data_IF_679234727662
#
_entry.id   IF_679234727662
#
_cell.length_a   1.000
_cell.length_b   1.000
_cell.length_c   1.000
_cell.angle_alpha   90.00
_cell.angle_beta   90.00
_cell.angle_gamma   90.00
#
_symmetry.space_group_name_H-M   'P 1'
#
loop_
_entity.id
_entity.type
_entity.pdbx_description
1 polymer ?
#
# COMPACT_ATOMS: atom_id res chain seq x y z
N UNK A 1 -6.02 -44.02 31.82
CA UNK A 1 -6.44 -43.64 30.40
C UNK A 1 -7.50 -42.82 30.39
N UNK A 2 -7.19 -41.02 31.10
CA UNK A 2 -8.09 -39.95 31.10
C UNK A 2 -7.82 -39.70 29.26
N UNK A 3 -9.29 -39.63 28.68
CA UNK A 3 -8.94 -38.75 27.05
C UNK A 3 -8.71 -37.72 27.69
N UNK A 4 -7.85 -36.95 26.64
CA UNK A 4 -7.26 -35.07 26.61
C UNK A 4 -8.47 -35.35 25.46
N UNK A 5 -9.44 -34.15 25.51
CA UNK A 5 -10.14 -33.41 24.69
C UNK A 5 -9.43 -32.41 23.64
N UNK A 6 -9.28 -33.36 22.82
CA UNK A 6 -8.53 -32.00 21.59
C UNK A 6 -9.38 -30.49 21.80
N UNK A 7 -9.75 -29.65 22.39
CA UNK A 7 -9.56 -28.73 21.36
C UNK A 7 -9.41 -27.97 20.32
N UNK A 8 -10.53 -28.24 19.34
CA UNK A 8 -10.14 -28.42 17.78
C UNK A 8 -10.35 -26.35 17.87
N UNK A 9 -9.39 -25.47 17.75
CA UNK A 9 -9.36 -23.72 17.43
C UNK A 9 -9.28 -23.79 16.05
N UNK A 10 -10.83 -23.41 16.21
CA UNK A 10 -11.47 -22.86 14.60
C UNK A 10 -10.92 -21.61 13.91
N UNK A 11 -9.17 -21.55 13.77
CA UNK A 11 -9.12 -20.84 13.07
C UNK A 11 -9.37 -21.14 11.33
N UNK A 12 -10.29 -20.25 10.59
CA UNK A 12 -10.63 -20.62 9.65
C UNK A 12 -9.08 -19.91 8.79
N UNK A 13 -7.80 -20.26 8.64
CA UNK A 13 -7.24 -19.65 7.95
C UNK A 13 -7.69 -20.47 6.70
N UNK A 14 -8.36 -20.31 5.96
CA UNK A 14 -8.42 -20.35 4.50
C UNK A 14 -7.26 -19.59 4.04
N UNK A 15 -6.05 -20.30 3.10
CA UNK A 15 -5.55 -19.97 1.65
C UNK A 15 -6.20 -19.18 0.91
N UNK A 16 -7.29 -18.93 0.78
CA UNK A 16 -8.35 -18.51 0.35
C UNK A 16 -9.04 -17.21 0.43
N UNK A 17 -9.68 -16.71 -0.81
CA UNK A 17 -10.65 -15.47 -0.73
C UNK A 17 -12.11 -15.64 0.15
N UNK A 18 -12.25 -14.76 1.11
CA UNK A 18 -13.57 -15.03 2.07
C UNK A 18 -14.39 -14.11 0.92
N UNK A 19 -15.66 -15.09 1.08
CA UNK A 19 -17.42 -14.93 0.44
C UNK A 19 -17.87 -14.24 1.73
N UNK A 20 -18.67 -13.50 0.71
CA UNK A 20 -19.96 -12.04 1.58
C UNK A 20 -20.77 -13.50 2.01
N UNK A 21 -21.46 -13.32 3.60
CA UNK A 21 -22.66 -13.78 3.80
C UNK A 21 -23.43 -13.24 4.00
N UNK A 22 -25.04 -13.71 3.95
CA UNK A 22 -26.19 -13.02 4.22
C UNK A 22 -26.40 -13.00 5.61
N UNK A 23 -25.95 -13.04 6.62
CA UNK A 23 -26.34 -13.69 7.79
C UNK A 23 -26.41 -11.60 8.74
N UNK A 24 -28.06 -11.27 9.64
CA UNK A 24 -27.92 -10.84 10.55
C UNK A 24 -26.90 -10.30 11.35
N UNK A 25 -26.20 -9.24 11.75
CA UNK A 25 -25.49 -8.95 12.87
C UNK A 25 -26.45 -9.28 13.98
N UNK A 26 -25.43 -10.65 14.74
CA UNK A 26 -26.12 -10.81 15.98
C UNK A 26 -26.73 -9.75 17.25
N UNK A 27 -27.62 -9.82 17.83
CA UNK A 27 -27.80 -8.83 19.00
C UNK A 27 -27.00 -9.08 19.96
N UNK A 28 -26.22 -7.56 20.59
CA UNK A 28 -25.49 -7.47 21.28
C UNK A 28 -24.20 -7.60 20.58
N UNK A 29 -23.56 -7.20 20.08
CA UNK A 29 -22.57 -6.82 18.94
C UNK A 29 -22.37 -5.23 19.25
N UNK A 30 -20.79 -4.74 19.03
CA UNK A 30 -20.80 -3.46 19.55
C UNK A 30 -20.54 -3.05 18.23
N UNK A 31 -20.91 -1.53 17.50
CA UNK A 31 -20.22 -1.06 16.09
C UNK A 31 -19.52 0.09 16.35
N UNK A 32 -18.16 -0.08 15.65
CA UNK A 32 -16.85 0.46 15.78
C UNK A 32 -17.10 1.11 13.88
N UNK A 33 -17.73 2.64 13.93
CA UNK A 33 -17.72 3.12 13.29
C UNK A 33 -16.93 4.21 12.54
N UNK A 34 -16.97 4.80 11.07
CA UNK A 34 -15.86 5.42 10.67
C UNK A 34 -15.61 7.03 11.44
N UNK A 35 -16.02 7.02 12.26
CA UNK A 35 -16.09 8.17 13.06
C UNK A 35 -15.93 7.75 14.79
N UNK A 36 -15.58 6.86 15.35
CA UNK A 36 -14.78 6.58 16.14
C UNK A 36 -13.43 6.28 16.57
N UNK A 37 -12.95 7.55 17.72
CA UNK A 37 -12.20 7.88 17.63
C UNK A 37 -11.00 6.67 17.81
N UNK A 38 -10.83 5.45 18.28
CA UNK A 38 -10.29 4.35 18.42
C UNK A 38 -9.49 3.92 17.38
N UNK A 39 -10.57 3.87 16.01
CA UNK A 39 -10.31 3.45 14.62
C UNK A 39 -9.40 4.22 14.37
N UNK A 40 -8.38 3.38 14.20
CA UNK A 40 -6.74 4.59 13.68
C UNK A 40 -6.60 4.05 12.15
N UNK A 41 -6.84 5.19 11.30
CA UNK A 41 -6.29 5.32 9.95
C UNK A 41 -5.11 5.04 9.79
N UNK A 42 -4.88 4.45 8.18
CA UNK A 42 -3.75 4.02 7.88
C UNK A 42 -3.43 4.39 6.44
N UNK A 43 -2.41 5.08 6.22
CA UNK A 43 -2.03 5.69 4.99
C UNK A 43 -2.98 6.65 4.56
N UNK A 44 -3.55 7.77 3.15
CA UNK A 44 -4.35 8.14 3.08
C UNK A 44 -6.00 7.70 3.27
N UNK A 45 -6.51 7.93 3.90
CA UNK A 45 -7.80 7.37 3.96
C UNK A 45 -8.85 8.97 3.92
N UNK A 46 -9.86 8.57 3.37
CA UNK A 46 -11.12 9.56 2.61
C UNK A 46 -12.41 9.39 3.90
N UNK A 47 -12.76 10.54 4.60
CA UNK A 47 -14.36 10.10 5.53
C UNK A 47 -15.17 10.37 3.91
N UNK A 48 -16.18 10.04 3.89
CA UNK A 48 -17.05 9.80 3.14
C UNK A 48 -18.62 9.78 3.86
N UNK A 49 -19.39 10.41 4.71
CA UNK A 49 -20.27 10.76 5.18
C UNK A 49 -20.02 9.87 6.34
N UNK A 50 -20.53 8.48 6.37
CA UNK A 50 -20.69 7.68 7.51
C UNK A 50 -19.74 6.39 7.51
N UNK A 51 -18.83 6.51 6.11
CA UNK A 51 -18.21 5.53 6.03
C UNK A 51 -16.67 6.03 5.20
N UNK A 52 -15.88 4.90 5.56
CA UNK A 52 -14.41 5.68 5.35
C UNK A 52 -13.82 4.93 3.53
N UNK A 53 -13.30 6.07 2.70
CA UNK A 53 -12.98 5.67 1.48
C UNK A 53 -11.47 4.97 1.17
N UNK A 54 -11.11 4.20 0.50
CA UNK A 54 -9.79 2.84 0.90
C UNK A 54 -9.21 2.99 -0.96
N UNK A 55 -8.41 4.42 -0.75
CA UNK A 55 -8.73 4.47 -2.81
C UNK A 55 -6.74 4.05 -2.91
N UNK A 56 -5.80 4.44 -2.14
CA UNK A 56 -4.76 3.86 -2.17
C UNK A 56 -4.23 2.56 -1.86
N UNK A 57 -3.33 2.02 -2.62
CA UNK A 57 -2.73 0.87 -2.31
C UNK A 57 -2.39 0.49 -0.43
N UNK A 58 -2.67 -0.29 0.08
CA UNK A 58 -2.14 -0.18 1.24
C UNK A 58 -3.04 0.51 2.45
N UNK A 59 -3.91 1.19 1.96
CA UNK A 59 -4.33 2.57 3.26
C UNK A 59 -5.68 1.68 4.06
N UNK A 60 -5.93 1.61 4.85
CA UNK A 60 -7.04 1.16 5.53
C UNK A 60 -6.82 1.56 6.98
N UNK A 61 -7.15 0.72 7.78
CA UNK A 61 -7.92 1.14 9.26
C UNK A 61 -6.91 -0.21 10.28
N UNK A 62 -6.66 0.71 11.49
CA UNK A 62 -6.35 -0.54 12.80
C UNK A 62 -7.34 -0.66 13.64
N UNK A 63 -7.87 -1.43 14.68
CA UNK A 63 -8.67 -1.77 15.69
C UNK A 63 -8.10 -2.35 16.71
N UNK A 64 -7.98 -1.85 18.04
CA UNK A 64 -7.21 -2.34 19.13
C UNK A 64 -8.69 -3.17 19.99
N UNK A 65 -8.68 -3.88 20.45
CA UNK A 65 -9.78 -4.18 21.18
C UNK A 65 -9.42 -5.70 21.86
N UNK A 66 -10.11 -6.10 23.00
CA UNK A 66 -10.82 -7.41 24.06
C UNK A 66 -11.55 -7.68 23.15
N UNK A 67 -12.00 -8.69 22.66
CA UNK A 67 -12.93 -9.01 21.84
C UNK A 67 -12.87 -10.64 21.50
N UNK A 68 -13.50 -11.59 21.17
CA UNK A 68 -13.30 -13.32 20.58
C UNK A 68 -13.98 -13.13 19.06
N UNK A 69 -14.40 -11.85 18.51
CA UNK A 69 -15.28 -11.89 17.16
C UNK A 69 -14.85 -10.46 16.59
N UNK A 70 -14.54 -10.69 15.02
CA UNK A 70 -14.84 -9.39 14.00
C UNK A 70 -15.23 -9.75 12.94
N UNK A 71 -16.53 -8.96 12.55
CA UNK A 71 -16.84 -9.23 11.23
C UNK A 71 -16.36 -7.35 11.16
N UNK A 72 -16.66 -7.49 9.54
CA UNK A 72 -16.32 -6.44 8.50
C UNK A 72 -17.30 -5.67 8.02
N UNK A 73 -17.32 -4.61 7.60
CA UNK A 73 -18.83 -4.32 6.78
C UNK A 73 -18.64 -3.40 5.66
N UNK A 74 -18.43 -4.00 4.68
CA UNK A 74 -17.60 -3.42 3.13
C UNK A 74 -18.42 -3.54 2.17
N UNK A 75 -18.25 -2.49 1.09
CA UNK A 75 -18.33 -2.56 0.08
C UNK A 75 -17.47 -1.66 -0.89
N UNK A 76 -17.67 -2.30 -2.73
CA UNK A 76 -16.48 -1.60 -3.47
C UNK A 76 -16.93 -0.94 -5.14
N UNK A 77 -16.96 -0.03 -5.48
CA UNK A 77 -17.15 0.39 -7.57
C UNK A 77 -17.23 -1.08 -7.48
N UNK A 78 -16.69 -1.92 -7.50
CA UNK A 78 -16.28 -3.48 -8.25
C UNK A 78 -15.79 -4.38 -8.00
N UNK A 79 -16.47 -5.24 -8.67
CA UNK A 79 -16.15 -6.84 -8.24
C UNK A 79 -14.53 -7.12 -7.96
N UNK A 80 -13.33 -6.71 -8.22
CA UNK A 80 -12.22 -7.12 -8.17
C UNK A 80 -11.68 -6.18 -7.44
N UNK A 81 -11.47 -6.13 -6.46
CA UNK A 81 -11.07 -5.15 -5.31
C UNK A 81 -10.75 -5.82 -3.97
N UNK A 82 -9.71 -5.71 -3.47
CA UNK A 82 -9.50 -6.92 -2.32
C UNK A 82 -9.01 -5.82 -1.74
N UNK A 83 -8.99 -6.18 -0.24
CA UNK A 83 -8.80 -5.99 1.13
C UNK A 83 -8.20 -7.16 1.79
N UNK A 84 -7.47 -7.24 2.98
CA UNK A 84 -7.09 -8.40 3.70
C UNK A 84 -7.33 -7.38 5.17
N UNK A 85 -7.46 -8.54 6.11
CA UNK A 85 -7.20 -8.37 7.64
C UNK A 85 -6.02 -9.35 8.28
N UNK A 86 -5.04 -8.64 9.09
CA UNK A 86 -4.24 -9.01 9.92
C UNK A 86 -4.41 -9.35 11.18
N UNK A 87 -4.33 -9.97 11.86
CA UNK A 87 -4.50 -10.56 13.49
C UNK A 87 -3.35 -10.68 14.05
N UNK A 88 -3.25 -9.84 15.05
CA UNK A 88 -2.20 -9.66 15.73
C UNK A 88 -0.69 -10.02 15.28
N UNK A 89 -0.39 -8.98 14.16
CA UNK A 89 0.65 -9.41 13.37
C UNK A 89 1.24 -10.14 12.88
N UNK A 90 0.48 -11.19 12.72
CA UNK A 90 0.38 -12.61 11.74
C UNK A 90 0.00 -12.20 10.16
N UNK A 91 0.83 -11.32 9.48
CA UNK A 91 0.98 -11.24 8.40
C UNK A 91 1.52 -12.34 7.18
N UNK A 92 1.53 -13.36 7.81
CA UNK A 92 1.14 -15.08 7.12
C UNK A 92 0.38 -15.27 6.33
N UNK A 93 -0.20 -15.02 7.59
CA UNK A 93 -2.02 -15.79 7.44
C UNK A 93 -2.96 -14.70 7.47
N UNK A 94 -3.08 -13.65 6.51
CA UNK A 94 -4.10 -12.83 6.80
C UNK A 94 -5.70 -13.01 6.09
N UNK A 95 -6.49 -12.88 6.07
CA UNK A 95 -7.68 -12.88 5.77
C UNK A 95 -8.13 -12.05 4.70
N UNK A 96 -8.32 -12.75 3.42
CA UNK A 96 -8.34 -11.79 2.06
C UNK A 96 -9.95 -11.64 2.05
N UNK A 97 -10.59 -10.34 1.83
CA UNK A 97 -11.98 -9.97 1.67
C UNK A 97 -11.75 -9.71 -0.02
N UNK A 98 -12.91 -10.39 -0.77
CA UNK A 98 -13.25 -9.74 -2.13
C UNK A 98 -14.17 -8.76 -1.90
N UNK A 99 -13.74 -7.53 -1.97
CA UNK A 99 -14.61 -6.50 -1.66
C UNK A 99 -15.53 -6.26 -3.25
N UNK A 100 -16.91 -6.05 -3.18
CA UNK A 100 -17.77 -6.37 -4.34
C UNK A 100 -18.98 -5.69 -4.16
N UNK A 101 -19.34 -4.93 -5.64
CA UNK A 101 -20.75 -3.84 -5.25
C UNK A 101 -22.13 -4.37 -3.59
N UNK A 102 -22.53 -3.31 -3.39
CA UNK A 102 -23.57 -3.68 -2.55
C UNK A 102 -22.45 -4.19 -0.61
N UNK A 103 -23.26 -3.18 -0.12
CA UNK A 103 -22.82 -3.41 1.51
C UNK A 103 -22.91 -5.19 1.64
N UNK A 104 -22.26 -5.21 2.15
CA UNK A 104 -21.82 -6.96 2.55
C UNK A 104 -20.95 -6.74 3.93
N UNK A 105 -21.41 -7.83 4.74
CA UNK A 105 -20.91 -8.26 6.25
C UNK A 105 -19.87 -9.56 6.38
N UNK A 106 -18.59 -9.53 6.40
CA UNK A 106 -17.69 -10.82 6.08
C UNK A 106 -17.19 -11.05 7.78
N UNK A 107 -17.50 -12.03 7.77
CA UNK A 107 -16.91 -13.38 9.64
C UNK A 107 -14.96 -13.33 9.09
N UNK A 108 -14.60 -12.08 10.03
CA UNK A 108 -13.15 -12.41 9.79
C UNK A 108 -13.03 -13.21 10.68
N UNK A 109 -13.41 -13.36 12.11
CA UNK A 109 -12.74 -14.31 12.84
C UNK A 109 -13.80 -14.18 14.07
N UNK A 110 -14.09 -15.42 14.55
CA UNK A 110 -14.88 -15.88 15.58
C UNK A 110 -14.46 -17.31 16.57
N UNK A 111 -14.53 -17.11 17.72
CA UNK A 111 -14.03 -17.73 18.78
C UNK A 111 -12.19 -17.85 19.45
N UNK A 112 -12.01 -15.97 18.77
CA UNK A 112 -11.07 -15.93 19.47
C UNK A 112 -10.72 -16.03 21.05
N UNK A 113 -9.41 -15.93 21.34
CA UNK A 113 -9.61 -16.36 23.15
C UNK A 113 -9.99 -15.02 23.29
N UNK A 114 -10.74 -15.21 24.20
CA UNK A 114 -10.79 -13.69 25.12
C UNK A 114 -9.69 -12.46 25.67
N UNK A 115 -8.89 -12.09 24.77
CA UNK A 115 -7.96 -11.22 25.45
C UNK A 115 -7.86 -10.04 23.95
N UNK A 116 -6.62 -9.26 24.64
CA UNK A 116 -6.52 -8.18 23.46
C UNK A 116 -5.58 -8.74 22.04
N UNK A 117 -7.00 -8.16 21.01
CA UNK A 117 -6.37 -8.51 19.63
C UNK A 117 -6.23 -6.98 18.70
N UNK A 118 -4.99 -7.46 18.13
CA UNK A 118 -4.75 -5.67 17.07
C UNK A 118 -5.50 -6.61 15.37
N UNK A 119 -6.14 -5.56 15.13
CA UNK A 119 -7.08 -6.13 13.37
C UNK A 119 -5.95 -5.02 12.77
N UNK A 120 -5.57 -5.16 11.84
CA UNK A 120 -4.83 -4.43 10.77
C UNK A 120 -5.72 -4.78 9.41
N UNK A 121 -6.71 -4.11 8.98
CA UNK A 121 -7.33 -4.02 7.78
C UNK A 121 -6.34 -2.92 6.50
N UNK A 122 -6.40 -3.68 5.57
CA UNK A 122 -5.65 -2.95 4.54
C UNK A 122 -6.15 -3.07 2.92
N UNK A 123 -6.20 -2.35 2.57
CA UNK A 123 -6.13 -2.41 0.29
C UNK A 123 -5.10 -3.11 0.04
N UNK A 124 -5.48 -4.15 -0.84
CA UNK A 124 -4.44 -4.51 -1.38
C UNK A 124 -4.46 -4.50 -2.97
N UNK A 125 -5.69 -3.99 -3.78
CA UNK A 125 -5.72 -3.70 -4.74
C UNK A 125 -5.20 -2.04 -4.85
N UNK A 126 -4.63 -1.21 -5.96
CA UNK A 126 -4.27 0.22 -6.46
C UNK A 126 -5.42 0.89 -7.22
N UNK A 127 -4.91 2.21 -7.44
CA UNK A 127 -6.46 3.04 -7.71
C UNK A 127 -6.52 2.59 -9.67
N UNK A 128 -6.51 1.58 -10.08
CA UNK A 128 -6.62 1.07 -11.55
C UNK A 128 -8.05 0.92 -11.11
N UNK A 129 -8.68 1.07 -9.47
CA UNK A 129 -10.21 0.84 -9.83
C UNK A 129 -10.10 1.90 -8.51
N UNK A 130 -11.92 1.98 -8.51
CA UNK A 130 -12.09 3.30 -7.79
C UNK A 130 -11.47 2.92 -6.40
N UNK A 131 -12.18 1.68 -5.59
CA UNK A 131 -12.02 1.78 -4.39
C UNK A 131 -12.68 0.80 -3.49
N UNK A 132 -12.62 0.46 -1.87
CA UNK A 132 -13.16 0.01 -1.05
C UNK A 132 -14.04 1.15 -0.51
N UNK A 133 -15.00 0.65 0.71
CA UNK A 133 -15.28 1.73 1.32
C UNK A 133 -15.64 0.67 2.53
N UNK A 134 -15.29 1.03 3.96
CA UNK A 134 -15.53 0.42 5.11
C UNK A 134 -16.96 1.40 5.65
N UNK A 135 -17.68 0.56 6.21
CA UNK A 135 -18.98 0.73 6.59
C UNK A 135 -18.84 1.13 8.11
N UNK A 136 -18.49 -0.25 8.53
CA UNK A 136 -18.47 -0.68 10.32
C UNK A 136 -17.80 -1.92 10.42
N UNK A 137 -16.85 -1.43 11.75
CA UNK A 137 -16.33 -3.01 12.54
C UNK A 137 -17.31 -3.43 13.57
N UNK A 138 -17.51 -4.79 13.33
CA UNK A 138 -18.28 -4.95 14.59
C UNK A 138 -17.63 -6.07 15.27
N UNK A 139 -17.47 -5.83 16.58
CA UNK A 139 -16.74 -6.62 17.65
C UNK A 139 -17.75 -7.17 18.97
N UNK A 140 -17.62 -7.78 19.74
CA UNK A 140 -18.04 -8.49 21.06
C UNK A 140 -19.23 -6.85 21.48
N UNK A 141 -20.38 -7.12 22.41
CA UNK A 141 -20.95 -5.53 22.51
C UNK A 141 -19.85 -5.06 24.12
N UNK A 142 -19.12 -6.15 24.89
CA UNK A 142 -19.12 -5.82 26.18
C UNK A 142 -17.25 -5.24 25.39
N UNK A 143 -16.61 -5.86 24.39
CA UNK A 143 -15.25 -5.32 23.92
C UNK A 143 -14.94 -3.76 24.11
N UNK A 144 -13.67 -4.04 24.89
CA UNK A 144 -12.85 -2.53 25.45
C UNK A 144 -12.24 -2.49 24.15
N UNK A 145 -12.40 -1.12 23.80
CA UNK A 145 -11.45 -0.31 22.59
C UNK A 145 -10.42 0.45 23.17
N UNK A 146 -9.29 0.28 22.60
CA UNK A 146 -8.01 1.63 22.64
C UNK A 146 -7.38 2.09 21.19
N UNK A 147 -6.91 2.82 21.21
CA UNK A 147 -6.45 3.36 19.79
C UNK A 147 -4.81 3.27 20.11
N UNK A 148 -4.31 2.32 18.73
CA UNK A 148 -3.12 1.64 18.33
C UNK A 148 -2.30 2.53 18.22
N UNK A 149 -1.26 2.75 19.23
CA UNK A 149 -0.34 4.22 19.34
C UNK A 149 0.65 3.86 17.56
N UNK A 150 0.80 4.73 17.75
CA UNK A 150 1.61 5.08 16.18
C UNK A 150 2.70 5.16 16.35
N UNK A 151 3.46 4.64 15.34
CA UNK A 151 4.42 4.37 14.70
C UNK A 151 5.88 5.90 15.00
N UNK A 152 6.75 5.23 16.01
CA UNK A 152 7.93 6.97 15.73
C UNK A 152 8.77 7.25 14.60
N UNK A 153 8.73 6.38 13.53
CA UNK A 153 9.02 6.27 11.96
C UNK A 153 8.08 6.30 11.03
N UNK A 154 7.79 6.96 10.27
CA UNK A 154 6.83 7.41 9.09
C UNK A 154 7.21 7.44 7.65
N UNK A 155 6.89 6.62 7.23
CA UNK A 155 7.50 6.33 5.30
C UNK A 155 6.30 6.29 4.38
N UNK A 156 6.92 7.63 3.54
CA UNK A 156 5.79 7.69 2.12
C UNK A 156 6.41 7.03 0.84
N UNK A 157 6.07 6.20 0.33
CA UNK A 157 6.24 5.51 -1.03
C UNK A 157 5.40 6.43 -2.31
N UNK A 158 6.14 6.54 -3.11
CA UNK A 158 5.36 6.99 -4.15
C UNK A 158 6.05 5.98 -5.60
N UNK A 159 5.20 6.12 -6.34
CA UNK A 159 5.31 4.81 -7.06
C UNK A 159 4.69 4.06 -8.23
N UNK A 160 5.02 3.37 -9.17
CA UNK A 160 4.11 2.42 -10.45
C UNK A 160 3.51 1.14 -9.27
N UNK A 161 3.02 0.40 -10.48
CA UNK A 161 2.69 -0.95 -10.00
C UNK A 161 3.97 -1.93 -9.64
N UNK A 162 5.31 -1.42 -9.36
CA UNK A 162 6.20 -2.35 -8.48
C UNK A 162 5.85 -1.76 -7.24
N UNK A 163 5.28 -0.50 -6.99
CA UNK A 163 5.28 -0.23 -5.52
C UNK A 163 3.90 -0.80 -4.72
N UNK A 164 3.02 -0.63 -5.93
CA UNK A 164 1.60 -1.33 -5.40
C UNK A 164 1.79 -2.96 -5.54
N UNK A 165 2.70 -3.56 -5.65
CA UNK A 165 2.66 -5.19 -5.63
C UNK A 165 1.93 -5.91 -6.70
N UNK A 166 1.77 -5.35 -7.84
CA UNK A 166 1.44 -6.06 -8.94
C UNK A 166 1.43 -7.20 -9.37
N UNK A 167 0.55 -8.15 -9.01
CA UNK A 167 1.25 -9.51 -9.25
C UNK A 167 2.40 -10.07 -8.88
N UNK A 168 2.55 -9.35 -7.43
CA UNK A 168 3.62 -10.04 -6.73
C UNK A 168 3.54 -11.47 -6.63
N UNK A 169 2.21 -12.34 -6.21
CA UNK A 169 1.88 -13.11 -5.27
C UNK A 169 1.58 -14.14 -6.48
N UNK A 170 1.72 -13.68 -7.90
CA UNK A 170 1.22 -14.69 -8.42
C UNK A 170 2.42 -15.70 -9.10
N UNK A 171 1.77 -17.36 -9.01
CA UNK A 171 2.50 -18.04 -9.43
C UNK A 171 2.85 -18.48 -10.78
N UNK A 172 3.92 -17.61 -11.23
CA UNK A 172 3.95 -17.93 -12.40
C UNK A 172 5.48 -17.85 -12.74
N UNK A 173 5.60 -19.42 -12.55
CA UNK A 173 6.91 -20.34 -13.44
C UNK A 173 6.98 -20.03 -14.69
N UNK A 174 7.31 -19.21 -15.68
CA UNK A 174 7.34 -18.51 -17.33
C UNK A 174 5.86 -18.33 -17.55
N UNK A 175 5.10 -17.68 -16.79
CA UNK A 175 4.06 -16.79 -17.29
C UNK A 175 3.69 -15.34 -17.50
N UNK A 176 2.96 -14.92 -17.93
CA UNK A 176 2.35 -13.83 -17.88
C UNK A 176 1.67 -14.10 -16.60
N UNK A 177 1.44 -12.46 -16.07
CA UNK A 177 0.83 -12.29 -14.61
C UNK A 177 -0.19 -12.33 -14.76
N UNK A 178 -1.50 -13.46 -14.10
CA UNK A 178 -2.87 -13.13 -14.24
C UNK A 178 -2.91 -11.84 -13.86
N UNK A 179 -4.08 -11.18 -14.41
CA UNK A 179 -4.98 -9.87 -14.57
C UNK A 179 -5.61 -9.84 -13.23
N UNK A 180 -6.05 -11.22 -12.31
CA UNK A 180 -6.98 -11.11 -11.25
C UNK A 180 -5.46 -10.48 -10.18
N UNK A 181 -6.60 -9.20 -9.89
CA UNK A 181 -6.38 -8.29 -8.54
C UNK A 181 -6.13 -9.07 -7.23
N UNK A 182 -6.70 -10.54 -7.02
CA UNK A 182 -6.29 -11.40 -5.69
C UNK A 182 -5.17 -11.36 -5.36
N UNK A 183 -3.78 -11.26 -6.51
CA UNK A 183 -2.69 -11.71 -6.31
C UNK A 183 -1.49 -10.85 -6.18
N UNK A 184 -2.43 -9.60 -5.70
CA UNK A 184 -1.42 -8.14 -5.63
C UNK A 184 -1.82 -7.76 -4.37
N UNK A 185 -0.53 -7.44 -3.63
CA UNK A 185 -0.13 -7.66 -2.46
C UNK A 185 0.93 -6.46 -2.02
N UNK A 186 0.04 -5.12 -1.85
CA UNK A 186 1.59 -3.91 -1.34
C UNK A 186 2.30 -4.03 -0.14
N UNK A 187 1.60 -5.24 0.65
CA UNK A 187 2.10 -5.61 1.80
C UNK A 187 3.52 -6.90 1.74
N UNK A 188 3.39 -7.55 0.83
CA UNK A 188 4.29 -8.09 0.60
C UNK A 188 5.78 -7.56 -0.71
N UNK A 189 5.22 -6.27 -1.46
CA UNK A 189 5.73 -5.53 -2.04
C UNK A 189 6.78 -4.70 -1.38
N UNK A 190 7.85 -4.15 -1.89
CA UNK A 190 9.04 -3.98 -1.59
C UNK A 190 8.60 -2.93 -0.54
N UNK A 191 7.71 -2.02 -0.43
CA UNK A 191 7.70 -0.38 0.05
C UNK A 191 7.05 -1.04 1.17
N UNK A 192 5.72 -1.39 1.46
CA UNK A 192 4.62 -2.53 2.42
C UNK A 192 5.79 -3.01 3.05
N UNK A 193 7.09 -4.23 3.15
CA UNK A 193 7.63 -4.57 3.52
C UNK A 193 8.69 -4.22 4.09
N UNK A 194 9.65 -3.78 3.45
CA UNK A 194 10.71 -2.32 4.02
C UNK A 194 9.98 -1.59 5.46
N UNK A 195 8.93 -1.21 5.32
CA UNK A 195 8.35 -0.20 6.10
C UNK A 195 7.80 -1.08 7.40
N UNK A 196 7.90 -2.71 7.12
CA UNK A 196 7.35 -3.58 8.58
C UNK A 196 8.51 -3.93 8.62
N UNK A 197 9.83 -4.32 8.23
CA UNK A 197 11.10 -3.95 8.71
C UNK A 197 11.48 -3.55 9.45
N UNK A 198 11.40 -1.86 9.54
CA UNK A 198 11.49 -1.16 10.00
C UNK A 198 10.90 -0.34 11.20
N UNK A 199 9.62 -0.94 11.54
CA UNK A 199 8.55 -0.61 12.46
C UNK A 199 7.59 0.42 12.40
N UNK A 200 7.76 0.50 10.79
CA UNK A 200 7.25 1.96 10.73
C UNK A 200 5.80 2.28 10.26
N UNK A 201 5.01 3.17 10.60
CA UNK A 201 4.15 3.71 9.78
C UNK A 201 4.16 3.99 8.56
N UNK A 202 3.42 3.64 7.57
CA UNK A 202 3.25 4.34 6.00
C UNK A 202 1.96 4.28 5.18
N UNK A 203 2.18 5.07 4.46
CA UNK A 203 1.27 5.11 3.06
C UNK A 203 2.09 5.41 1.72
N UNK A 204 1.25 4.77 0.85
CA UNK A 204 1.85 4.32 -0.73
C UNK A 204 0.70 4.73 -1.71
N UNK A 205 1.48 5.91 -2.23
CA UNK A 205 0.78 6.72 -3.80
C UNK A 205 1.67 6.03 -4.36
N UNK A 206 0.72 4.86 -5.28
CA UNK A 206 1.19 4.46 -6.03
C UNK A 206 0.16 4.33 -7.24
N UNK A 207 0.19 3.48 -8.52
CA UNK A 207 -0.81 3.24 -9.48
C UNK A 207 0.13 2.87 -10.25
N UNK A 208 -0.60 1.28 -10.65
CA UNK A 208 0.22 1.11 -11.48
C UNK A 208 -0.06 1.42 -13.45
N UNK A 209 1.21 0.78 -13.98
CA UNK A 209 1.09 1.53 -15.57
C UNK A 209 1.51 3.10 -15.14
N UNK A 210 1.27 4.07 -14.09
CA UNK A 210 2.03 5.24 -13.83
C UNK A 210 3.12 5.90 -14.11
N UNK A 211 3.57 6.72 -14.92
CA UNK A 211 4.88 7.45 -15.14
C UNK A 211 4.75 8.96 -14.69
N UNK A 212 6.26 9.31 -15.28
CA UNK A 212 6.09 10.42 -14.42
C UNK A 212 5.76 11.54 -15.82
N UNK A 213 6.38 11.64 -16.90
CA UNK A 213 6.44 11.83 -18.10
C UNK A 213 4.98 11.02 -19.01
N UNK A 214 5.36 10.07 -19.08
CA UNK A 214 4.24 9.70 -19.57
C UNK A 214 3.75 7.77 -19.46
N UNK A 215 2.43 8.10 -19.06
CA UNK A 215 1.63 6.77 -18.21
C UNK A 215 1.08 5.69 -19.63
N UNK A 216 0.48 4.39 -19.25
CA UNK A 216 -0.48 4.43 -19.47
C UNK A 216 -1.98 4.94 -20.02
N UNK A 217 -2.23 5.56 -19.09
CA UNK A 217 -2.85 6.69 -19.31
C UNK A 217 -2.92 7.94 -19.36
N UNK A 218 -3.38 8.77 -19.78
CA UNK A 218 -3.61 10.30 -19.72
C UNK A 218 -2.71 10.65 -18.41
N UNK A 219 -3.17 9.70 -17.63
CA UNK A 219 -2.57 10.84 -15.84
C UNK A 219 -1.25 10.26 -15.79
N UNK A 220 -0.27 10.94 -15.73
CA UNK A 220 1.02 11.09 -14.87
C UNK A 220 0.71 11.14 -13.42
N UNK A 221 1.86 11.15 -12.49
CA UNK A 221 1.96 10.43 -11.12
C UNK A 221 1.71 12.42 -10.34
N UNK A 222 2.79 13.15 -11.15
CA UNK A 222 2.30 14.53 -10.83
C UNK A 222 0.83 15.20 -10.94
N UNK A 223 0.15 14.36 -11.46
CA UNK A 223 -1.15 14.50 -11.20
C UNK A 223 -1.97 14.74 -9.83
N UNK A 224 -1.53 13.41 -9.69
CA UNK A 224 -2.14 12.98 -8.15
C UNK A 224 -1.67 12.66 -7.42
N UNK A 225 -0.08 12.69 -7.23
CA UNK A 225 0.47 13.04 -5.73
C UNK A 225 0.08 13.64 -4.52
N UNK A 226 -0.84 14.77 -4.54
CA UNK A 226 -1.16 15.74 -4.16
C UNK A 226 -2.82 14.92 -3.52
N UNK A 227 -3.33 14.02 -4.06
CA UNK A 227 -4.65 13.37 -3.99
C UNK A 227 -4.89 12.75 -2.91
N UNK A 228 -6.02 12.79 -2.15
CA UNK A 228 -6.57 11.69 -0.76
C UNK A 228 -7.49 10.54 -1.90
N UNK A 229 -7.78 10.99 -2.93
CA UNK A 229 -8.71 10.29 -3.98
C UNK A 229 -8.42 10.39 -5.54
N UNK A 230 -7.49 9.94 -5.66
CA UNK A 230 -6.79 9.72 -6.89
C UNK A 230 -7.47 9.56 -8.58
N UNK A 231 -9.33 9.57 -8.24
CA UNK A 231 -9.83 9.46 -9.42
C UNK A 231 -11.06 11.40 -8.51
N UNK A 232 -10.70 11.81 -7.88
CA UNK A 232 -11.21 13.20 -7.94
C UNK A 232 -9.98 14.19 -7.19
N UNK A 233 -10.11 14.94 -8.30
CA UNK A 233 -8.85 16.20 -8.75
C UNK A 233 -9.46 17.26 -7.53
N UNK A 234 -10.33 17.43 -7.03
CA UNK A 234 -10.95 18.37 -5.99
C UNK A 234 -10.75 18.13 -4.48
N UNK A 235 -9.85 16.92 -4.32
CA UNK A 235 -10.03 15.87 -2.93
C UNK A 235 -7.97 16.65 -2.78
N UNK A 236 -8.13 17.14 -2.50
CA UNK A 236 -6.06 17.78 -2.28
C UNK A 236 -6.01 17.05 -0.77
N UNK A 237 -4.65 15.80 -0.81
CA UNK A 237 -4.06 15.98 0.07
C UNK A 237 -3.90 16.83 1.13
N UNK A 238 -4.24 17.00 2.45
CA UNK A 238 -3.46 18.12 3.85
C UNK A 238 -2.21 17.57 3.89
N UNK A 239 -0.93 17.66 3.50
CA UNK A 239 0.18 17.34 4.00
C UNK A 239 0.19 17.55 5.32
N UNK A 240 -0.21 18.89 5.89
CA UNK A 240 0.43 18.97 7.03
C UNK A 240 -0.65 18.16 8.22
N UNK A 241 -1.43 17.34 7.73
CA UNK A 241 -1.68 16.29 8.40
C UNK A 241 -0.86 15.32 8.95
N UNK A 242 0.18 14.52 8.08
CA UNK A 242 0.95 13.61 8.26
C UNK A 242 2.44 13.52 7.49
N UNK A 243 3.16 14.73 8.41
CA UNK A 243 5.25 14.43 7.56
C UNK A 243 5.56 13.04 7.99
N UNK A 244 5.83 12.75 6.55
CA UNK A 244 6.61 11.47 6.88
C UNK A 244 8.47 11.81 7.24
N UNK A 245 9.03 10.96 7.53
CA UNK A 245 10.46 11.32 8.33
C UNK A 245 11.54 10.97 6.86
N UNK A 246 10.75 9.81 6.04
CA UNK A 246 11.15 9.50 4.92
C UNK A 246 10.65 9.40 3.67
N UNK A 247 10.52 9.29 2.47
CA UNK A 247 10.22 9.98 1.23
C UNK A 247 10.61 8.96 0.40
N UNK A 248 10.47 7.70 -0.20
CA UNK A 248 10.82 6.76 -1.13
C UNK A 248 9.89 7.26 -2.84
N UNK A 249 10.89 7.39 -3.59
CA UNK A 249 10.46 7.81 -5.04
C UNK A 249 10.98 6.44 -5.78
N UNK A 250 9.77 5.76 -6.07
CA UNK A 250 10.53 4.69 -7.17
C UNK A 250 9.43 4.71 -8.55
N UNK A 251 9.77 5.28 -9.41
CA UNK A 251 8.89 5.50 -10.55
C UNK A 251 9.89 5.99 -11.98
N UNK A 252 9.51 5.49 -12.89
CA UNK A 252 9.92 5.45 -14.22
C UNK A 252 9.65 4.48 -14.99
N UNK A 253 9.76 3.15 -14.21
CA UNK A 253 9.79 2.14 -15.32
C UNK A 253 8.27 2.33 -16.31
N UNK A 254 7.55 2.70 -16.28
CA UNK A 254 6.73 3.48 -17.60
C UNK A 254 7.35 4.09 -18.20
N UNK A 255 8.21 4.80 -17.91
CA UNK A 255 8.20 6.12 -19.06
C UNK A 255 9.36 5.55 -19.84
N UNK A 256 10.22 4.48 -19.07
CA UNK A 256 11.36 3.94 -20.02
C UNK A 256 10.84 2.68 -21.10
N UNK A 257 10.06 2.44 -21.30
CA UNK A 257 9.29 1.98 -22.07
C UNK A 257 7.96 2.46 -23.04
N UNK A 258 7.88 3.71 -22.55
CA UNK A 258 7.10 4.81 -23.09
C UNK A 258 7.36 6.05 -24.17
N UNK A 259 8.76 6.32 -23.66
CA UNK A 259 9.28 7.62 -23.71
C UNK A 259 8.86 7.57 -25.24
N UNK A 260 8.94 7.08 -26.11
CA UNK A 260 9.49 6.54 -27.64
C UNK A 260 7.90 7.35 -28.24
N UNK A 261 6.47 7.27 -27.26
CA UNK A 261 5.59 7.15 -28.00
C UNK A 261 5.23 9.07 -27.27
N UNK A 262 6.31 10.12 -26.69
CA UNK A 262 6.23 11.69 -26.99
C UNK A 262 7.47 11.87 -27.99
N UNK A 263 6.37 12.97 -28.45
CA UNK A 263 7.27 13.73 -29.60
C UNK A 263 6.82 15.38 -28.93
N UNK A 264 9.10 15.86 -29.32
CA UNK A 264 9.78 15.41 -29.33
C UNK A 264 9.82 14.22 -28.50
N UNK A 265 10.51 12.89 -28.54
CA UNK A 265 11.44 11.97 -27.34
C UNK A 265 11.87 12.99 -26.88
N UNK A 266 11.70 12.82 -25.40
CA UNK A 266 12.37 13.08 -24.13
C UNK A 266 13.85 12.64 -23.96
N UNK A 267 15.04 13.66 -24.32
CA UNK A 267 16.39 13.72 -24.05
C UNK A 267 16.87 13.54 -22.94
N UNK A 268 17.87 13.11 -22.43
CA UNK A 268 18.33 13.45 -20.82
C UNK A 268 18.46 14.06 -19.85
N UNK A 269 18.41 15.80 -20.40
CA UNK A 269 18.12 16.79 -19.92
C UNK A 269 16.64 16.72 -19.24
N UNK A 270 15.38 16.57 -20.51
CA UNK A 270 14.31 17.03 -20.10
C UNK A 270 13.85 16.03 -19.29
N UNK A 271 14.73 14.29 -19.08
CA UNK A 271 14.35 13.41 -18.55
C UNK A 271 14.46 13.90 -16.43
N UNK A 272 15.91 14.12 -16.56
CA UNK A 272 16.47 14.61 -15.24
C UNK A 272 16.21 15.98 -14.94
N UNK A 273 15.38 17.07 -15.76
CA UNK A 273 14.59 17.68 -15.31
C UNK A 273 13.41 17.89 -14.33
N UNK A 274 12.73 17.11 -14.81
CA UNK A 274 11.28 16.29 -14.61
C UNK A 274 11.36 15.59 -13.56
N UNK A 275 12.46 14.81 -13.10
CA UNK A 275 12.57 13.59 -12.09
C UNK A 275 13.36 15.31 -10.97
N UNK A 276 14.10 15.88 -11.25
CA UNK A 276 14.59 17.18 -10.57
C UNK A 276 12.79 17.68 -9.91
N UNK A 277 12.22 18.26 -10.91
CA UNK A 277 10.84 18.99 -10.79
C UNK A 277 9.95 17.80 -9.90
N UNK A 278 9.72 17.08 -9.83
CA UNK A 278 9.02 16.07 -8.88
C UNK A 278 9.66 16.45 -7.80
N UNK A 279 10.52 15.71 -7.64
CA UNK A 279 11.63 15.92 -6.28
C UNK A 279 11.40 17.32 -5.30
N UNK A 280 11.48 18.35 -6.50
CA UNK A 280 11.07 19.47 -5.57
C UNK A 280 9.64 20.05 -5.36
N UNK A 281 8.81 19.37 -5.66
CA UNK A 281 7.59 19.63 -5.56
C UNK A 281 7.24 18.76 -4.22
N UNK A 282 8.03 17.54 -3.52
CA UNK A 282 7.91 16.60 -2.63
C UNK A 282 8.63 17.55 -1.39
N UNK A 283 9.85 18.52 -1.70
CA UNK A 283 10.82 18.68 -0.78
C UNK A 283 10.05 19.91 -0.55
N UNK A 284 9.06 20.43 -0.81
CA UNK A 284 8.60 22.01 -0.48
C UNK A 284 7.30 21.88 0.30
N UNK A 285 6.69 20.23 0.07
CA UNK A 285 5.32 19.83 1.23
C UNK A 285 5.65 19.05 2.37
N UNK A 286 7.32 18.31 2.22
CA UNK A 286 7.81 17.45 3.24
C UNK A 286 9.40 18.83 3.88
N UNK A 287 9.05 19.72 4.21
CA UNK A 287 10.56 20.06 4.63
C UNK A 287 11.51 19.61 5.51
N UNK A 288 10.95 18.74 6.12
CA UNK A 288 12.15 17.67 6.99
C UNK A 288 12.61 16.34 6.56
N UNK A 289 11.85 15.78 5.81
CA UNK A 289 11.84 14.40 5.18
C UNK A 289 13.14 14.11 4.58
N UNK A 290 13.93 13.21 4.88
CA UNK A 290 14.85 12.83 3.77
C UNK A 290 13.95 12.08 2.58
N UNK A 291 14.67 11.99 1.30
CA UNK A 291 14.33 11.63 -0.19
C UNK A 291 15.38 10.55 -0.01
N UNK A 292 14.99 9.59 -0.73
CA UNK A 292 15.46 8.32 -1.24
C UNK A 292 14.84 8.43 -2.51
N UNK A 293 15.50 8.38 -3.92
CA UNK A 293 15.44 8.27 -5.12
C UNK A 293 15.41 6.86 -5.24
N UNK A 294 14.38 5.93 -5.31
CA UNK A 294 15.19 4.65 -5.47
C UNK A 294 14.45 4.27 -7.25
N UNK A 295 14.95 2.91 -7.48
CA UNK A 295 15.10 2.56 -9.08
C UNK A 295 14.70 0.98 -9.38
N UNK A 296 14.00 0.34 -9.69
CA UNK A 296 14.13 -0.95 -10.00
C UNK A 296 12.86 -1.98 -8.96
N UNK A 297 12.78 -3.38 -8.84
CA UNK A 297 13.93 -4.26 -9.29
C UNK A 297 13.87 -4.73 -10.98
N UNK A 298 12.76 -3.91 -11.52
CA UNK A 298 12.34 -4.39 -13.09
C UNK A 298 13.55 -3.69 -13.61
N UNK A 299 13.42 -4.21 -15.32
CA UNK A 299 14.04 -4.40 -16.17
C UNK A 299 14.87 -2.56 -16.57
N UNK A 300 14.14 -1.64 -15.98
CA UNK A 300 14.85 -0.43 -15.92
C UNK A 300 15.97 -0.27 -15.21
N UNK A 301 16.58 -1.27 -14.44
CA UNK A 301 18.01 -1.20 -14.05
C UNK A 301 18.92 -2.03 -14.40
N UNK A 302 18.43 -2.43 -15.71
CA UNK A 302 18.80 -3.68 -16.47
C UNK A 302 21.17 -3.36 -16.94
N UNK A 303 21.61 -3.91 -17.01
CA UNK A 303 23.01 -3.75 -17.59
C UNK A 303 22.83 -3.02 -18.63
N UNK A 304 22.88 -1.64 -18.53
CA UNK A 304 23.38 -0.92 -19.70
C UNK A 304 22.20 0.14 -19.98
N UNK A 305 21.04 -0.29 -18.96
CA UNK A 305 20.07 1.07 -18.57
C UNK A 305 20.71 2.14 -18.52
N UNK A 306 20.14 3.83 -19.09
CA UNK A 306 20.55 4.69 -18.75
C UNK A 306 20.16 5.36 -17.29
N UNK A 307 19.07 5.31 -16.71
CA UNK A 307 17.62 5.23 -16.27
C UNK A 307 18.97 5.29 -14.71
N UNK A 308 19.46 4.67 -14.16
CA UNK A 308 20.19 4.69 -12.90
C UNK A 308 21.12 5.63 -13.02
N UNK A 309 21.79 6.45 -14.03
CA UNK A 309 22.67 7.46 -14.34
C UNK A 309 21.69 8.56 -14.47
N UNK A 310 20.41 8.66 -15.03
CA UNK A 310 19.42 9.50 -14.85
C UNK A 310 19.10 10.57 -13.37
N UNK A 311 19.08 9.33 -12.32
CA UNK A 311 18.21 9.57 -11.33
C UNK A 311 19.45 9.67 -10.23
N UNK A 312 20.96 9.59 -10.50
CA UNK A 312 21.83 10.38 -9.84
C UNK A 312 22.27 11.40 -10.36
N UNK A 313 22.06 11.64 -11.37
CA UNK A 313 22.63 12.87 -12.19
C UNK A 313 21.30 14.11 -11.41
N UNK A 314 20.39 13.58 -11.47
CA UNK A 314 19.20 14.67 -10.61
C UNK A 314 19.08 14.16 -8.98
N UNK A 315 19.73 13.06 -7.92
CA UNK A 315 20.43 13.80 -7.10
C UNK A 315 21.26 14.87 -7.09
N UNK A 316 22.15 14.36 -7.70
CA UNK A 316 23.12 15.29 -7.68
C UNK A 316 22.89 17.06 -7.39
N UNK A 317 22.38 17.27 -8.22
CA UNK A 317 21.51 18.04 -8.49
C UNK A 317 20.85 19.08 -7.57
N UNK A 318 19.82 18.28 -6.83
CA UNK A 318 19.24 18.53 -5.96
C UNK A 318 19.75 18.87 -4.80
N UNK A 319 20.92 17.78 -4.87
CA UNK A 319 21.87 18.06 -3.22
C UNK A 319 22.31 19.64 -3.01
N UNK A 320 22.88 19.63 -4.66
CA UNK A 320 23.56 21.14 -4.62
C UNK A 320 22.25 22.12 -4.35
N UNK A 321 21.16 21.88 -4.68
CA UNK A 321 20.36 23.15 -4.33
C UNK A 321 19.41 23.15 -3.34
N UNK A 322 19.73 21.82 -2.84
CA UNK A 322 19.62 22.42 -1.15
C UNK A 322 20.32 21.71 -0.34
N UNK A 323 21.49 22.38 -0.09
CA UNK A 323 22.18 22.26 1.33
C UNK A 323 21.67 22.03 2.36
N UNK A 324 22.58 20.92 2.87
CA UNK A 324 21.53 20.08 4.36
C UNK A 324 20.58 19.33 4.60
N UNK A 325 20.06 18.89 3.07
CA UNK A 325 19.11 18.17 3.01
C UNK A 325 19.55 16.81 2.75
N UNK A 326 19.01 15.73 3.51
CA UNK A 326 19.46 14.22 3.06
C UNK A 326 18.77 13.75 2.02
N UNK A 327 19.04 14.00 0.71
CA UNK A 327 18.50 13.86 -0.89
C UNK A 327 19.92 12.48 -1.40
N UNK A 328 18.94 10.84 -1.49
CA UNK A 328 20.21 9.84 -1.89
C UNK A 328 19.33 8.91 -2.86
N UNK A 329 20.45 8.27 -3.45
CA UNK A 329 19.72 7.21 -4.52
C UNK A 329 19.81 5.60 -3.94
N UNK A 330 19.23 4.78 -4.40
CA UNK A 330 19.03 3.37 -4.22
C UNK A 330 18.67 2.39 -5.23
N UNK A 331 19.76 1.91 -5.57
CA UNK A 331 18.81 0.80 -6.68
C UNK A 331 18.90 -0.32 -6.29
N UNK A 332 17.66 -0.79 -6.31
CA UNK A 332 17.69 -2.74 -5.90
C UNK A 332 18.25 -3.40 -7.67
N UNK A 333 19.19 -4.21 -7.28
CA UNK A 333 19.31 -5.24 -8.11
C UNK A 333 18.11 -5.13 -9.23
N UNK A 334 18.24 -6.13 -10.60
CA UNK A 334 17.95 -6.58 -11.70
C UNK A 334 17.21 -7.96 -11.24
N UNK A 335 16.29 -8.07 -11.42
CA UNK A 335 15.55 -9.44 -11.24
C UNK A 335 15.17 -10.14 -11.89
N UNK A 336 15.61 -11.18 -12.80
CA UNK A 336 14.82 -11.81 -14.34
C UNK A 336 13.64 -12.05 -13.74
N UNK A 337 12.59 -11.53 -14.01
CA UNK A 337 11.16 -11.85 -13.83
C UNK A 337 10.44 -11.51 -15.35
N UNK A 338 9.76 -12.28 -16.51
CA UNK A 338 9.12 -11.95 -16.99
C UNK A 338 8.39 -10.78 -17.17
N UNK A 339 7.88 -10.63 -16.07
CA UNK A 339 7.00 -9.60 -15.91
C UNK A 339 6.92 -8.85 -14.66
N UNK A 340 6.09 -8.29 -13.64
CA UNK A 340 6.21 -7.59 -12.51
C UNK A 340 7.08 -8.96 -11.44
N UNK A 341 7.53 -8.25 -10.52
CA UNK A 341 8.86 -8.71 -9.40
C UNK A 341 7.85 -9.94 -8.51
N UNK A 342 8.33 -10.86 -8.35
CA UNK A 342 7.50 -11.87 -7.50
C UNK A 342 7.95 -11.46 -6.26
N UNK A 343 7.22 -11.86 -4.94
CA UNK A 343 7.09 -11.56 -3.28
C UNK A 343 8.67 -12.28 -2.98
N UNK A 344 9.58 -13.09 -3.85
CA UNK A 344 10.88 -13.27 -3.32
C UNK A 344 12.38 -11.98 -3.83
N UNK A 345 11.31 -11.50 -4.82
CA UNK A 345 12.19 -10.49 -5.59
C UNK A 345 12.22 -9.15 -4.82
N UNK A 346 10.95 -8.68 -4.14
CA UNK A 346 10.23 -7.70 -3.48
C UNK A 346 10.90 -8.29 -1.94
N UNK A 347 11.37 -9.08 -1.38
CA UNK A 347 11.87 -9.48 -0.48
C UNK A 347 13.52 -9.12 -0.27
N UNK A 348 13.91 -8.89 -1.54
CA UNK A 348 15.14 -8.66 -1.91
C UNK A 348 15.45 -7.22 -1.53
N UNK A 349 14.94 -6.56 -2.27
CA UNK A 349 14.12 -5.27 -2.32
C UNK A 349 13.91 -4.43 -1.23
N UNK A 350 13.29 -5.15 -0.52
CA UNK A 350 12.87 -4.67 0.67
C UNK A 350 13.60 -4.72 1.75
N UNK A 351 14.65 -5.94 1.67
CA UNK A 351 15.83 -5.61 2.63
C UNK A 351 16.70 -4.74 2.71
N UNK A 352 17.39 -4.84 0.89
CA UNK A 352 18.21 -3.23 0.67
C UNK A 352 17.59 -2.20 1.06
N UNK A 353 16.36 -1.83 1.28
CA UNK A 353 15.45 -0.59 1.49
C UNK A 353 15.38 -0.49 3.04
N UNK A 354 14.94 -1.58 3.74
CA UNK A 354 14.78 -1.31 4.95
C UNK A 354 16.28 -0.48 5.86
N UNK A 355 17.29 -1.26 5.35
CA UNK A 355 18.54 -1.01 5.71
C UNK A 355 18.97 0.58 5.90
N UNK A 356 18.30 1.29 4.66
CA UNK A 356 18.00 2.63 4.85
C UNK A 356 16.96 3.34 5.63
N UNK A 357 15.97 2.79 5.91
CA UNK A 357 15.20 3.33 6.53
C UNK A 357 15.51 4.17 8.39
N UNK A 358 16.51 3.26 8.65
CA UNK A 358 16.67 2.88 10.03
C UNK A 358 17.85 3.96 10.36
#
# INVERSE_FOLDING_TARGET
MKVIGLILIGLIALLGELKAERLPVQVGMKAVSADNDTLRQLGRVVKEGDRLGLYWAACGVELTCKTTTLLVEMDSDAPDNYVQVVIDDRYDTPVIIRCTPGRKLYRIAEHLPDTWHKFTLRRRTDPTTMGCFLHTLWVDGQACLRVTPAKSLKVEYYGDSVSSGHGDEADVEGGENPVDRFYWNPMKAFTGYSAQLADADYAIISKSGIGLMVSWYDQVLGDIYDLDNPHDYSRKHDFASWQPDIVVINVMQNDSWLLSKLDPVPGEKTIVERYCGFVRNLLSVYPKAQIICALGPMNIVDKGSPWPGYVEKSVKILRKENPGRHISSCFFPYLPTKDHPTVKEHEVAARILAARLK
#
